data_IF_500184929927
#
_entry.id   IF_500184929927
#
_cell.length_a   1.000
_cell.length_b   1.000
_cell.length_c   1.000
_cell.angle_alpha   90.00
_cell.angle_beta   90.00
_cell.angle_gamma   90.00
#
_symmetry.space_group_name_H-M   'P 1'
#
loop_
_entity.id
_entity.type
_entity.pdbx_description
1 polymer ?
#
# COMPACT_ATOMS: atom_id res chain seq x y z
N UNK A 1 -2.02 -9.85 45.46
CA UNK A 1 -1.26 -8.25 44.79
C UNK A 1 -0.12 -8.87 43.97
N UNK A 2 0.16 -8.78 42.79
CA UNK A 2 0.90 -9.69 41.99
C UNK A 2 1.68 -8.94 41.82
N UNK A 3 3.00 -8.37 41.98
CA UNK A 3 4.06 -7.43 41.52
C UNK A 3 3.96 -7.90 39.89
N UNK A 4 3.88 -6.68 39.10
CA UNK A 4 4.30 -6.07 37.66
C UNK A 4 5.44 -5.64 37.53
N UNK A 5 7.12 -5.90 38.17
CA UNK A 5 7.72 -5.94 37.44
C UNK A 5 7.95 -6.22 36.39
N UNK A 6 7.76 -5.43 34.83
CA UNK A 6 8.33 -5.49 33.93
C UNK A 6 8.28 -3.81 33.24
N UNK A 7 9.33 -3.16 33.74
CA UNK A 7 9.50 -2.02 33.08
C UNK A 7 10.88 -2.15 31.95
N UNK A 8 10.91 -3.34 30.74
CA UNK A 8 11.49 -2.76 29.78
C UNK A 8 10.95 -1.80 28.88
N UNK A 9 11.35 -0.87 28.05
CA UNK A 9 11.29 0.51 27.99
C UNK A 9 9.36 -0.07 26.81
N UNK A 10 8.65 0.54 27.11
CA UNK A 10 7.29 0.29 26.15
C UNK A 10 7.62 0.60 24.45
N UNK A 11 7.22 0.08 23.72
CA UNK A 11 7.19 -0.09 22.48
C UNK A 11 6.14 1.47 22.00
N UNK A 12 6.36 1.77 21.28
CA UNK A 12 5.84 2.67 20.45
C UNK A 12 4.03 2.54 20.18
N UNK A 13 3.89 1.40 20.00
CA UNK A 13 2.87 0.70 19.61
C UNK A 13 1.91 0.18 21.21
N UNK A 14 2.74 -0.22 22.45
CA UNK A 14 2.11 -0.23 23.47
C UNK A 14 1.79 1.26 24.17
N UNK A 15 2.44 2.26 24.14
CA UNK A 15 2.14 3.74 24.46
C UNK A 15 1.15 4.27 23.39
N UNK A 16 0.79 3.62 22.04
CA UNK A 16 -0.32 4.13 21.54
C UNK A 16 -1.24 3.61 22.22
N UNK A 17 -1.33 2.07 22.57
CA UNK A 17 -2.36 1.51 23.48
C UNK A 17 -3.13 2.36 24.47
N UNK A 18 -2.04 2.68 25.29
CA UNK A 18 -2.50 2.98 26.51
C UNK A 18 -2.96 4.82 26.37
N UNK A 19 -2.80 4.80 25.36
CA UNK A 19 -3.23 6.57 25.24
C UNK A 19 -4.36 6.70 24.68
N UNK A 20 -4.71 5.22 23.77
CA UNK A 20 -5.89 5.19 23.36
C UNK A 20 -6.86 4.42 24.76
N UNK A 21 -6.42 3.84 25.44
CA UNK A 21 -7.40 3.65 26.45
C UNK A 21 -7.45 4.68 27.30
N UNK A 22 -6.88 5.79 27.81
CA UNK A 22 -7.47 7.11 28.00
C UNK A 22 -8.31 7.88 26.83
N UNK A 23 -8.31 7.78 26.11
CA UNK A 23 -9.08 8.59 24.95
C UNK A 23 -10.08 7.80 25.14
N UNK A 24 -10.68 6.69 25.21
CA UNK A 24 -11.82 5.58 25.76
C UNK A 24 -12.85 6.63 26.64
N UNK A 25 -11.85 6.33 28.34
CA UNK A 25 -12.52 6.98 29.03
C UNK A 25 -13.21 8.71 28.65
N UNK A 26 -12.94 9.28 28.01
CA UNK A 26 -12.67 10.51 27.69
C UNK A 26 -13.93 10.95 26.94
N UNK A 27 -14.49 9.91 25.88
CA UNK A 27 -15.29 9.76 24.87
C UNK A 27 -16.98 10.04 26.05
N UNK A 28 -17.06 9.78 27.15
CA UNK A 28 -18.08 9.74 28.35
C UNK A 28 -18.45 11.10 28.10
N UNK A 29 -17.62 11.46 27.68
CA UNK A 29 -17.71 13.63 28.04
C UNK A 29 -18.64 14.19 26.55
N UNK A 30 -18.71 13.45 25.29
CA UNK A 30 -19.19 13.57 24.47
C UNK A 30 -20.84 13.47 24.47
N UNK A 31 -21.50 14.40 24.74
CA UNK A 31 -23.02 14.47 24.57
C UNK A 31 -24.08 14.01 23.77
N UNK A 32 -23.62 13.60 22.19
CA UNK A 32 -24.15 12.79 21.37
C UNK A 32 -23.66 11.45 21.33
N UNK A 33 -24.99 10.89 21.52
CA UNK A 33 -24.76 9.12 22.04
C UNK A 33 -24.40 8.97 20.84
N UNK A 34 -24.46 9.20 19.13
CA UNK A 34 -24.36 8.10 17.80
C UNK A 34 -22.62 8.64 18.23
N UNK A 35 -22.14 9.87 18.21
CA UNK A 35 -20.66 10.44 17.94
C UNK A 35 -19.87 9.52 19.31
N UNK A 36 -20.61 9.54 20.31
CA UNK A 36 -19.89 8.73 21.19
C UNK A 36 -19.93 7.32 20.71
N UNK A 37 -20.59 6.61 20.83
CA UNK A 37 -20.72 5.32 20.04
C UNK A 37 -19.74 4.83 18.75
N UNK A 38 -20.12 5.58 18.01
CA UNK A 38 -18.96 5.94 16.72
C UNK A 38 -17.41 6.03 17.25
N UNK A 39 -17.17 6.91 18.22
CA UNK A 39 -16.01 7.30 18.54
C UNK A 39 -15.06 6.42 19.52
N UNK A 40 -16.18 5.48 20.25
CA UNK A 40 -15.72 4.10 21.17
C UNK A 40 -15.50 3.05 20.38
N UNK A 41 -16.23 2.52 19.40
CA UNK A 41 -15.99 1.89 18.43
C UNK A 41 -14.41 1.94 17.15
N UNK A 42 -14.36 3.29 16.96
CA UNK A 42 -13.16 2.70 16.62
C UNK A 42 -11.89 2.61 17.11
N UNK A 43 -11.90 3.38 18.23
CA UNK A 43 -10.84 3.23 19.68
C UNK A 43 -10.68 2.26 19.80
N UNK A 44 -11.89 1.15 20.21
CA UNK A 44 -11.62 -0.48 20.48
C UNK A 44 -11.17 -1.12 19.24
N UNK A 45 -11.62 -0.63 18.17
CA UNK A 45 -11.29 -1.67 16.79
C UNK A 45 -9.48 -0.87 16.71
N UNK A 46 -9.35 0.59 17.50
CA UNK A 46 -7.86 0.38 16.21
C UNK A 46 -7.07 -0.54 18.01
N UNK A 47 -7.18 -0.48 19.29
CA UNK A 47 -6.73 -1.55 20.40
C UNK A 47 -6.79 -2.54 19.99
N UNK A 48 -7.84 -2.80 19.48
CA UNK A 48 -8.23 -4.65 19.46
C UNK A 48 -6.57 -5.22 18.06
N UNK A 49 -6.51 -3.99 17.42
CA UNK A 49 -5.40 -4.57 16.06
C UNK A 49 -4.17 -4.25 16.80
N UNK A 50 -4.06 -3.30 17.42
CA UNK A 50 -2.68 -3.10 18.09
C UNK A 50 -2.74 -4.33 18.77
N UNK A 51 -3.37 -4.88 19.65
CA UNK A 51 -3.00 -6.30 20.36
C UNK A 51 -2.86 -7.58 19.58
N UNK A 52 -3.31 -7.44 18.42
CA UNK A 52 -3.18 -8.61 17.40
C UNK A 52 -1.62 -8.10 16.85
N UNK A 53 -1.50 -7.14 16.33
CA UNK A 53 -0.35 -7.15 15.95
C UNK A 53 0.92 -7.62 16.99
N UNK A 54 0.94 -7.02 18.25
CA UNK A 54 1.65 -7.07 19.43
C UNK A 54 2.19 -9.01 19.77
N UNK A 55 0.40 -9.33 19.66
CA UNK A 55 1.08 -11.24 19.92
C UNK A 55 1.36 -11.53 18.67
N UNK A 56 1.18 -10.83 17.20
CA UNK A 56 1.82 -11.74 16.28
C UNK A 56 3.30 -11.58 16.51
N UNK A 57 3.86 -9.89 16.50
CA UNK A 57 5.19 -10.44 16.69
C UNK A 57 5.61 -10.60 17.71
N UNK A 58 5.21 -11.27 19.02
CA UNK A 58 5.88 -12.13 20.34
C UNK A 58 5.32 -13.52 19.31
N UNK A 59 4.63 -13.83 18.84
CA UNK A 59 4.96 -15.43 17.84
C UNK A 59 5.46 -15.53 17.46
N UNK A 60 6.14 -14.76 16.44
CA UNK A 60 6.88 -15.01 15.52
C UNK A 60 8.41 -15.04 15.96
N UNK A 61 8.54 -14.24 16.91
CA UNK A 61 9.87 -13.48 17.67
C UNK A 61 10.23 -15.57 18.54
N UNK A 62 9.09 -15.68 18.85
CA UNK A 62 9.20 -17.35 19.99
C UNK A 62 9.67 -17.99 18.66
N UNK A 63 9.28 -18.31 17.59
CA UNK A 63 9.40 -18.99 16.23
C UNK A 63 10.89 -18.65 15.89
N UNK A 64 11.58 -17.73 16.44
CA UNK A 64 12.79 -16.97 15.95
C UNK A 64 12.84 -16.57 14.52
N UNK A 65 11.87 -16.12 13.79
CA UNK A 65 11.06 -15.59 12.97
C UNK A 65 11.42 -13.76 13.26
N UNK A 66 12.90 -13.50 12.59
CA UNK A 66 12.82 -11.80 13.12
C UNK A 66 12.25 -11.00 12.29
N UNK A 67 12.30 -11.63 11.16
CA UNK A 67 11.84 -11.15 10.30
C UNK A 67 10.34 -10.45 9.93
N UNK A 68 9.58 -9.60 10.71
CA UNK A 68 7.90 -8.81 11.20
C UNK A 68 7.82 -8.61 9.74
N UNK A 69 8.39 -7.90 9.28
CA UNK A 69 8.02 -6.90 7.74
C UNK A 69 8.54 -7.21 6.33
N UNK A 70 7.84 -8.02 6.01
CA UNK A 70 7.86 -8.85 4.52
C UNK A 70 7.57 -7.63 3.58
N UNK A 71 8.16 -6.74 3.22
CA UNK A 71 7.71 -6.00 2.20
C UNK A 71 6.83 -6.75 1.15
N UNK A 72 5.46 -6.87 0.58
CA UNK A 72 4.97 -7.50 -0.65
C UNK A 72 5.37 -7.22 -1.57
N UNK A 73 5.84 -7.79 -2.58
CA UNK A 73 6.16 -7.43 -3.91
C UNK A 73 5.14 -6.85 -4.45
N UNK A 74 5.54 -5.17 -5.17
CA UNK A 74 4.62 -4.92 -5.90
C UNK A 74 3.69 -5.85 -7.18
N UNK A 75 2.37 -6.04 -6.61
CA UNK A 75 1.90 -7.31 -7.89
C UNK A 75 1.37 -6.11 -8.93
N UNK A 76 2.77 -5.80 -9.70
CA UNK A 76 2.20 -4.83 -11.34
C UNK A 76 2.00 -6.23 -12.10
N UNK A 77 0.48 -6.22 -12.41
CA UNK A 77 -0.09 -7.09 -13.50
C UNK A 77 0.40 -6.40 -14.85
N UNK A 78 1.61 -6.49 -15.01
CA UNK A 78 1.77 -6.17 -17.00
C UNK A 78 2.48 -7.83 -16.53
N UNK A 79 1.45 -8.33 -17.61
CA UNK A 79 1.97 -9.11 -18.42
C UNK A 79 3.82 -9.18 -18.91
N UNK A 80 4.79 -9.80 -18.45
CA UNK A 80 5.94 -9.94 -18.45
C UNK A 80 6.09 -10.70 -20.24
N UNK A 81 5.76 -9.91 -21.15
CA UNK A 81 5.80 -11.01 -22.52
C UNK A 81 7.20 -11.10 -22.27
N UNK A 82 7.99 -12.42 -22.10
CA UNK A 82 9.45 -13.07 -22.51
C UNK A 82 9.80 -12.43 -23.13
N UNK A 83 11.15 -11.62 -23.11
CA UNK A 83 11.96 -11.41 -24.09
C UNK A 83 12.17 -12.86 -24.51
N UNK A 84 12.34 -13.21 -25.56
CA UNK A 84 12.96 -13.86 -26.66
C UNK A 84 13.68 -13.10 -27.18
N UNK A 85 15.15 -12.68 -27.56
CA UNK A 85 15.77 -12.74 -28.27
C UNK A 85 15.61 -12.57 -30.03
N UNK A 86 16.36 -11.00 -30.29
CA UNK A 86 16.60 -10.98 -31.07
C UNK A 86 16.64 -11.57 -32.07
N UNK A 87 15.75 -11.12 -33.31
CA UNK A 87 16.71 -10.63 -35.18
C UNK A 87 16.93 -9.48 -35.65
N UNK A 88 17.49 -9.09 -35.79
CA UNK A 88 17.74 -7.63 -36.82
C UNK A 88 16.38 -8.19 -38.16
N UNK A 89 16.03 -6.97 -38.74
CA UNK A 89 15.77 -6.49 -40.14
C UNK A 89 15.56 -5.52 -40.22
N UNK A 90 16.36 -4.69 -41.43
CA UNK A 90 16.43 -3.22 -41.68
C UNK A 90 15.19 -2.66 -42.57
N UNK A 91 14.54 -1.56 -41.99
CA UNK A 91 14.14 -0.83 -43.25
C UNK A 91 13.59 0.10 -42.42
N UNK A 92 14.24 1.62 -41.87
CA UNK A 92 14.16 2.50 -42.13
C UNK A 92 13.22 3.16 -43.02
N UNK A 93 11.87 3.62 -42.89
CA UNK A 93 10.52 4.10 -43.92
C UNK A 93 10.38 4.94 -43.03
N UNK A 94 10.94 5.97 -43.18
CA UNK A 94 9.92 7.12 -42.50
C UNK A 94 8.55 7.37 -43.28
N UNK A 95 7.30 7.02 -42.82
CA UNK A 95 6.61 8.14 -43.40
C UNK A 95 6.03 9.26 -43.04
N UNK A 96 6.15 10.15 -43.73
CA UNK A 96 5.68 11.66 -43.57
C UNK A 96 4.74 11.66 -43.69
N UNK A 97 3.35 12.12 -42.67
CA UNK A 97 2.20 12.66 -43.29
C UNK A 97 1.55 13.47 -44.17
N UNK A 98 1.24 13.12 -45.46
CA UNK A 98 1.13 14.03 -46.55
C UNK A 98 0.51 15.30 -46.01
N UNK A 99 -0.28 15.71 -45.06
CA UNK A 99 -1.38 16.62 -44.80
C UNK A 99 -0.88 17.79 -43.59
N UNK A 100 0.63 16.93 -42.67
CA UNK A 100 0.82 17.67 -41.55
C UNK A 100 2.67 17.50 -41.20
N UNK A 101 2.77 17.31 -42.34
CA UNK A 101 4.65 16.87 -42.29
C UNK A 101 5.30 16.32 -41.12
N UNK A 102 3.91 15.37 -40.33
CA UNK A 102 4.66 14.56 -38.89
C UNK A 102 4.93 12.98 -39.28
N UNK A 103 6.52 13.02 -39.10
CA UNK A 103 7.48 11.91 -39.21
C UNK A 103 6.48 10.65 -38.51
N UNK A 104 5.89 9.33 -39.35
CA UNK A 104 5.23 8.18 -38.96
C UNK A 104 6.28 7.11 -38.05
N UNK A 105 6.56 6.71 -36.82
CA UNK A 105 7.45 5.46 -36.44
C UNK A 105 6.85 4.26 -36.61
N UNK A 106 5.46 4.51 -37.31
CA UNK A 106 5.00 2.32 -37.84
C UNK A 106 4.09 2.90 -38.79
N UNK A 107 3.92 1.77 -39.80
CA UNK A 107 3.04 1.83 -40.59
C UNK A 107 1.26 1.71 -39.97
N UNK A 108 1.23 2.80 -39.23
CA UNK A 108 -0.33 3.10 -39.00
C UNK A 108 -1.42 2.92 -40.36
N UNK A 109 -2.12 2.80 -40.49
CA UNK A 109 -3.32 3.34 -42.09
C UNK A 109 -3.69 4.52 -41.08
N UNK A 110 -3.22 5.72 -40.29
CA UNK A 110 -3.67 6.85 -40.04
C UNK A 110 -2.80 7.80 -39.46
N UNK A 111 -2.38 8.93 -39.49
CA UNK A 111 -1.39 9.97 -38.41
C UNK A 111 -2.08 9.42 -37.10
N UNK A 112 -1.73 10.08 -35.88
CA UNK A 112 -1.58 9.88 -34.64
C UNK A 112 -1.27 11.33 -34.87
N UNK A 113 -0.58 12.25 -35.36
CA UNK A 113 -0.64 13.48 -34.62
C UNK A 113 -2.05 14.44 -35.36
N UNK A 114 -2.56 13.97 -36.30
CA UNK A 114 -3.71 14.81 -36.98
C UNK A 114 -4.88 13.86 -37.48
N UNK A 115 -5.02 13.07 -36.77
CA UNK A 115 -5.70 11.42 -37.60
C UNK A 115 -6.59 11.15 -39.04
N UNK A 116 -5.86 12.10 -40.12
CA UNK A 116 -5.68 11.84 -41.39
C UNK A 116 -5.34 10.03 -41.73
N UNK A 117 -6.06 10.21 -42.86
CA UNK A 117 -6.00 8.28 -43.26
C UNK A 117 -4.37 8.11 -44.05
N UNK A 118 -3.48 7.65 -43.92
CA UNK A 118 -2.69 7.14 -45.31
C UNK A 118 -2.63 6.84 -46.07
#
# INVERSE_FOLDING_TARGET
>A
MIMVDLMGEDTDVEMFIKYLQVQLEDTMEILDLQARQLRQWQIESAIQEGLKFLNNVEEKRKLGLNDIFKEREPVRIIKKREKSEIKNFNSEENLICPKCDHEMTENLDFCESCGHKL
#
